data_IF_362698659399
#
_entry.id   IF_362698659399
#
_cell.length_a   1.000
_cell.length_b   1.000
_cell.length_c   1.000
_cell.angle_alpha   90.00
_cell.angle_beta   90.00
_cell.angle_gamma   90.00
#
_symmetry.space_group_name_H-M   'P 1'
#
loop_
_entity.id
_entity.type
_entity.pdbx_description
1 polymer ?
#
# COMPACT_ATOMS: atom_id res chain seq x y z
N UNK A 1 5.65 -12.00 11.30
CA UNK A 1 4.53 -11.26 9.71
C UNK A 1 5.74 -11.89 8.63
N UNK A 2 4.54 -12.23 7.27
CA UNK A 2 5.37 -13.33 6.38
C UNK A 2 6.05 -12.43 5.59
N UNK A 3 7.30 -13.00 5.16
CA UNK A 3 8.25 -12.42 4.33
C UNK A 3 8.46 -13.51 2.70
N UNK A 4 8.30 -13.06 1.67
CA UNK A 4 7.86 -13.71 0.55
C UNK A 4 9.19 -12.95 -0.51
N UNK A 5 9.83 -13.75 -1.83
CA UNK A 5 10.73 -13.39 -2.44
C UNK A 5 10.01 -12.44 -3.50
N UNK A 6 8.83 -13.47 -3.74
CA UNK A 6 8.12 -12.79 -5.31
C UNK A 6 5.94 -12.54 -4.92
N UNK A 7 5.63 -11.76 -4.96
CA UNK A 7 4.26 -11.77 -5.02
C UNK A 7 3.50 -11.07 -6.19
N UNK A 8 2.07 -11.23 -6.13
CA UNK A 8 1.66 -10.62 -7.45
C UNK A 8 0.46 -9.49 -6.37
N UNK A 9 0.30 -8.21 -6.36
CA UNK A 9 -0.42 -7.67 -5.22
C UNK A 9 -1.16 -6.92 -6.66
N UNK A 10 -2.43 -7.17 -5.73
CA UNK A 10 -3.77 -6.48 -6.59
C UNK A 10 -3.79 -5.54 -5.53
N UNK A 11 -4.39 -4.11 -6.57
CA UNK A 11 -4.41 -3.01 -5.31
C UNK A 11 -6.06 -2.49 -6.02
N UNK A 12 -7.04 -2.67 -5.51
CA UNK A 12 -8.30 -3.00 -6.01
C UNK A 12 -9.05 -1.53 -4.80
N UNK A 13 -9.45 -0.61 -5.89
CA UNK A 13 -10.64 0.10 -4.56
C UNK A 13 -12.13 -0.47 -4.33
N UNK A 14 -12.10 -1.51 -4.49
CA UNK A 14 -13.36 -2.11 -3.63
C UNK A 14 -12.72 -3.26 -2.41
N UNK A 15 -11.52 -3.32 -2.58
CA UNK A 15 -10.42 -4.40 -1.62
C UNK A 15 -9.38 -3.77 -0.85
N UNK A 16 -9.68 -2.31 -1.12
CA UNK A 16 -7.98 -1.42 -0.24
C UNK A 16 -8.78 -0.54 0.30
N UNK A 17 -9.66 -1.24 1.96
CA UNK A 17 -9.93 -0.27 2.90
C UNK A 17 -9.71 0.37 3.81
N UNK A 18 -7.86 0.37 3.35
CA UNK A 18 -7.26 1.31 4.52
C UNK A 18 -5.70 1.29 3.49
N UNK A 19 -5.25 2.50 3.28
CA UNK A 19 -4.10 2.78 2.34
C UNK A 19 -2.30 2.37 2.88
N UNK A 20 -2.34 2.65 4.51
CA UNK A 20 -1.20 1.90 4.98
C UNK A 20 -1.30 0.24 4.81
N UNK A 21 -2.09 -0.26 4.32
CA UNK A 21 -2.17 -1.83 4.11
C UNK A 21 -1.28 -2.24 2.76
N UNK A 22 -1.79 -1.51 1.64
CA UNK A 22 -0.75 -1.09 1.17
C UNK A 22 0.97 -1.37 1.03
N UNK A 23 1.22 -0.46 2.00
CA UNK A 23 2.77 0.08 2.65
C UNK A 23 2.87 -1.62 3.39
N UNK A 24 2.00 -2.26 4.28
CA UNK A 24 2.51 -3.63 4.73
C UNK A 24 2.69 -4.74 3.81
N UNK A 25 2.53 -4.41 2.58
CA UNK A 25 2.03 -5.73 1.64
C UNK A 25 3.56 -5.11 0.71
N UNK A 26 3.73 -4.03 0.62
CA UNK A 26 4.97 -3.66 -0.39
C UNK A 26 6.07 -4.34 0.78
N UNK A 27 6.35 -4.29 1.92
CA UNK A 27 7.53 -4.34 2.67
C UNK A 27 7.20 -6.11 3.25
N UNK A 28 6.72 -6.95 2.47
CA UNK A 28 6.64 -7.87 2.57
C UNK A 28 7.49 -8.84 1.66
N UNK A 29 7.16 -8.04 0.48
CA UNK A 29 8.41 -8.74 -0.75
C UNK A 29 9.95 -8.22 0.11
N UNK A 30 10.93 -9.08 -0.21
CA UNK A 30 12.38 -9.13 -0.16
C UNK A 30 12.77 -7.66 -1.18
N UNK A 31 12.60 -7.67 -2.27
CA UNK A 31 13.21 -7.33 -3.08
C UNK A 31 12.23 -6.68 -4.67
N UNK A 32 12.47 -5.46 -5.27
CA UNK A 32 11.65 -4.83 -6.03
C UNK A 32 11.59 -5.38 -7.27
N UNK A 33 11.96 -6.23 -7.69
CA UNK A 33 11.79 -7.35 -9.02
C UNK A 33 10.79 -8.28 -8.60
N UNK A 34 11.12 -8.71 -7.35
CA UNK A 34 9.50 -9.79 -6.87
C UNK A 34 8.25 -9.04 -6.97
N UNK A 35 8.15 -7.61 -7.15
CA UNK A 35 6.89 -7.22 -6.86
C UNK A 35 5.82 -6.62 -8.08
N UNK A 36 5.13 -7.96 -8.17
CA UNK A 36 4.12 -8.05 -9.42
C UNK A 36 2.92 -6.85 -9.37
N UNK A 37 3.01 -6.33 -9.81
CA UNK A 37 1.11 -5.62 -9.88
C UNK A 37 0.66 -5.91 -10.82
N UNK A 38 -0.68 -6.34 -10.27
CA UNK A 38 -1.79 -6.89 -11.38
C UNK A 38 -2.53 -5.86 -12.36
N UNK A 39 -2.92 -4.56 -11.72
CA UNK A 39 -2.92 -3.45 -12.12
C UNK A 39 -1.94 -2.40 -12.31
N UNK A 40 -2.34 -1.22 -12.90
CA UNK A 40 -1.21 -0.14 -12.92
C UNK A 40 -1.61 0.17 -11.65
N UNK A 41 -0.43 0.47 -10.34
CA UNK A 41 0.20 1.03 -9.28
C UNK A 41 0.14 2.40 -9.19
N UNK A 42 -1.11 3.32 -8.63
CA UNK A 42 -0.79 4.39 -8.87
C UNK A 42 -0.53 5.00 -7.34
N UNK A 43 0.31 6.00 -6.59
CA UNK A 43 0.97 6.73 -5.79
C UNK A 43 0.10 7.28 -5.28
N UNK A 44 -1.05 8.11 -5.89
CA UNK A 44 -1.89 8.63 -5.50
C UNK A 44 -3.00 8.32 -4.71
N UNK A 45 -3.07 6.88 -4.67
CA UNK A 45 -3.83 6.20 -3.37
C UNK A 45 -3.36 5.83 -2.67
N UNK A 46 -2.22 6.25 -2.28
CA UNK A 46 -1.01 6.12 -0.88
C UNK A 46 -1.16 7.69 -0.42
N UNK A 47 -1.76 8.46 -0.93
CA UNK A 47 -1.87 9.83 -0.01
C UNK A 47 -3.44 9.89 0.80
N UNK A 48 -3.05 9.98 1.62
CA UNK A 48 -3.77 9.73 2.72
C UNK A 48 -4.32 11.49 2.59
N UNK A 49 -5.66 11.58 2.97
CA UNK A 49 -6.06 12.64 3.54
C UNK A 49 -5.18 13.22 5.15
N UNK A 50 -4.81 14.32 5.26
CA UNK A 50 -4.24 14.53 6.76
C UNK A 50 -5.63 14.32 7.44
N UNK A 51 -5.09 13.21 8.60
CA UNK A 51 -5.50 13.29 10.06
C UNK A 51 -5.98 14.14 10.59
N UNK A 52 -7.51 14.32 10.44
CA UNK A 52 -7.95 15.45 11.23
C UNK A 52 -7.39 15.44 13.12
N UNK A 53 -6.41 14.46 13.19
CA UNK A 53 -6.19 14.88 14.59
C UNK A 53 -5.19 15.30 14.65
N UNK A 54 -4.52 15.94 13.47
CA UNK A 54 -3.29 16.89 12.84
C UNK A 54 -3.67 18.37 12.92
N UNK A 55 -5.08 18.59 12.74
CA UNK A 55 -5.97 19.82 12.53
C UNK A 55 -6.06 20.42 13.94
N UNK A 56 -6.61 20.27 14.80
CA UNK A 56 -7.04 20.25 16.16
C UNK A 56 -5.49 21.06 17.07
N UNK A 57 -4.49 20.89 16.55
CA UNK A 57 -3.02 21.21 17.11
C UNK A 57 -2.56 23.22 16.47
N UNK A 58 -3.13 23.08 15.26
CA UNK A 58 -3.11 24.55 14.98
C UNK A 58 -3.88 25.61 15.71
#
# INVERSE_FOLDING_TARGET
GLSVDKAVITVSREQDHCPSLIYVTLSRVKTVNGLIFKDMFSYQRLKQKRSKVLEIRE
#
